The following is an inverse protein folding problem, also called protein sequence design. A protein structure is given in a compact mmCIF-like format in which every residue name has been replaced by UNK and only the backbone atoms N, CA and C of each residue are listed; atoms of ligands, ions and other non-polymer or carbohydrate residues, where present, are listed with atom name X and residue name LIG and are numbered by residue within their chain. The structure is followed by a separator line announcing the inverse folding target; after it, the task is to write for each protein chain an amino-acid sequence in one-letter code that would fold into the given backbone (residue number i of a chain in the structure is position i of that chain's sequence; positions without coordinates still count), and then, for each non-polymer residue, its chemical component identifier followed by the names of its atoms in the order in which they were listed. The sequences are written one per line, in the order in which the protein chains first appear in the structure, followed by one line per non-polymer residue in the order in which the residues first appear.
data_IF_870303064908
#
_entry.id   IF_870303064908
#
_cell.length_a   1.000
_cell.length_b   1.000
_cell.length_c   1.000
_cell.angle_alpha   90.00
_cell.angle_beta   90.00
_cell.angle_gamma   90.00
#
_symmetry.space_group_name_H-M   'P 1'
#
loop_
_entity.id
_entity.type
_entity.pdbx_description
1 polymer ?
#
# COMPACT_ATOMS: atom_id res chain seq x y z
N UNK A 1 -10.89 -18.48 -2.28
CA UNK A 1 -10.14 -17.20 -1.93
C UNK A 1 -10.62 -16.56 -1.02
N UNK A 2 -10.18 -16.20 -0.21
CA UNK A 2 -10.59 -15.48 1.24
C UNK A 2 -10.41 -13.77 0.87
N UNK A 3 -11.58 -13.23 1.17
CA UNK A 3 -10.98 -11.95 1.30
C UNK A 3 -11.29 -11.29 2.11
N UNK A 4 -10.43 -10.47 2.62
CA UNK A 4 -10.75 -9.52 4.25
C UNK A 4 -10.40 -8.05 3.63
N UNK A 5 -11.74 -7.78 4.66
CA UNK A 5 -11.55 -5.49 4.53
C UNK A 5 -11.12 -5.33 6.02
N UNK A 6 -10.92 -3.88 6.14
CA UNK A 6 -10.34 -3.08 7.27
C UNK A 6 -11.77 -3.39 8.48
N UNK A 7 -11.36 -3.46 9.29
CA UNK A 7 -12.32 -3.38 10.35
C UNK A 7 -11.93 -2.95 11.37
N UNK A 8 -10.61 -2.46 11.97
CA UNK A 8 -10.39 -1.00 12.82
C UNK A 8 -9.07 -0.98 13.75
N UNK A 9 -8.32 -0.60 13.89
CA UNK A 9 -7.09 0.05 14.61
C UNK A 9 -7.09 -0.34 15.96
N UNK A 10 -5.65 -0.69 16.40
CA UNK A 10 -5.48 -0.72 17.81
C UNK A 10 -5.36 1.13 18.35
N UNK A 11 -5.37 2.02 17.85
CA UNK A 11 -5.41 3.49 18.65
C UNK A 11 -4.67 4.25 18.53
N UNK A 12 -3.40 3.64 18.43
CA UNK A 12 -1.87 4.09 18.13
C UNK A 12 -1.55 5.23 16.72
N UNK A 13 -0.74 5.38 16.53
CA UNK A 13 -0.55 6.83 15.86
C UNK A 13 -0.01 5.92 14.78
N UNK A 14 0.04 6.14 13.66
CA UNK A 14 1.03 5.98 12.25
C UNK A 14 1.87 6.44 12.30
N UNK A 15 3.08 5.44 12.37
CA UNK A 15 5.25 5.99 11.94
C UNK A 15 5.09 5.61 10.25
N UNK A 16 5.82 5.83 9.76
CA UNK A 16 6.55 5.94 8.23
C UNK A 16 7.60 5.03 8.72
N UNK A 17 7.49 3.68 8.02
CA UNK A 17 8.39 2.67 7.77
C UNK A 17 9.23 3.25 6.91
N UNK A 18 9.14 3.75 5.82
CA UNK A 18 9.63 4.05 4.88
C UNK A 18 10.60 5.42 5.33
N UNK A 19 10.09 6.19 5.86
CA UNK A 19 10.90 7.41 6.90
C UNK A 19 11.83 6.87 7.68
N UNK A 20 11.66 5.67 8.47
CA UNK A 20 12.83 4.93 9.29
C UNK A 20 13.80 4.41 8.28
N UNK A 21 13.75 3.71 7.26
CA UNK A 21 14.39 3.59 5.88
C UNK A 21 15.60 4.66 5.70
N UNK A 22 14.93 5.80 5.39
CA UNK A 22 15.34 6.61 4.66
C UNK A 22 16.39 7.28 5.60
N UNK A 23 16.24 7.30 6.83
CA UNK A 23 16.66 7.84 8.28
C UNK A 23 18.20 7.29 8.43
N UNK A 24 17.91 5.91 8.12
CA UNK A 24 18.90 4.65 8.76
C UNK A 24 19.98 4.64 6.95
N UNK A 25 19.60 5.42 6.26
CA UNK A 25 20.21 5.54 5.09
C UNK A 25 20.42 4.14 4.45
N UNK A 26 19.30 3.23 4.51
CA UNK A 26 19.10 1.92 3.66
C UNK A 26 18.44 2.29 2.29
N UNK A 27 17.56 2.78 2.62
CA UNK A 27 16.91 3.81 0.92
C UNK A 27 17.01 4.88 0.86
N UNK A 28 17.09 5.17 -0.38
CA UNK A 28 17.80 6.87 -0.73
C UNK A 28 16.33 7.11 -0.73
N UNK A 29 15.79 8.65 -0.39
CA UNK A 29 14.38 9.64 -0.44
C UNK A 29 13.71 9.25 -1.88
N UNK A 30 14.59 9.03 -2.73
CA UNK A 30 14.21 9.43 -4.13
C UNK A 30 13.31 7.93 -4.60
N UNK A 31 14.00 6.83 -3.89
CA UNK A 31 13.91 5.78 -4.59
C UNK A 31 12.54 5.11 -3.26
N UNK A 32 12.41 5.73 -2.49
CA UNK A 32 11.55 5.28 -1.63
C UNK A 32 10.11 5.11 -2.10
N UNK A 33 9.08 3.71 -2.14
CA UNK A 33 8.34 3.16 -2.44
C UNK A 33 7.63 1.76 -1.73
N UNK A 34 6.41 1.51 -1.63
CA UNK A 34 6.08 -0.25 -1.24
C UNK A 34 6.89 -1.20 -2.23
N UNK A 35 7.89 -1.05 -3.30
CA UNK A 35 8.02 -1.95 -3.67
C UNK A 35 9.54 -1.76 -3.38
N UNK A 36 10.20 -0.78 -2.96
CA UNK A 36 11.47 -0.66 -1.92
C UNK A 36 11.70 -1.76 -0.81
N UNK A 37 10.54 -0.80 -0.08
CA UNK A 37 10.12 -1.39 1.44
C UNK A 37 9.88 -2.87 1.30
N UNK A 38 9.09 -3.31 0.49
CA UNK A 38 8.93 -5.00 -0.09
C UNK A 38 10.17 -5.64 -0.18
N UNK A 39 11.29 -4.93 -1.00
CA UNK A 39 12.23 -4.89 -1.67
C UNK A 39 13.52 -5.40 -0.47
N UNK A 40 13.67 -4.28 0.30
CA UNK A 40 14.22 -4.36 1.73
C UNK A 40 14.22 -5.94 2.63
N UNK A 41 12.45 -5.94 2.63
CA UNK A 41 11.80 -6.98 3.53
C UNK A 41 12.37 -8.30 3.33
N UNK A 42 12.16 -8.51 1.77
CA UNK A 42 13.24 -9.64 1.09
C UNK A 42 14.72 -10.22 1.05
N UNK A 43 15.27 -8.82 1.81
CA UNK A 43 16.45 -9.41 1.77
C UNK A 43 17.31 -9.36 3.24
N UNK A 44 16.57 -8.64 3.91
CA UNK A 44 16.83 -8.83 5.31
C UNK A 44 16.42 -9.76 6.16
N UNK A 45 16.58 -10.22 7.34
CA UNK A 45 15.83 -11.63 8.41
C UNK A 45 14.72 -11.19 8.83
N UNK A 46 14.17 -12.44 8.94
CA UNK A 46 13.08 -11.95 9.88
C UNK A 46 13.24 -10.97 11.28
N UNK A 47 14.36 -11.08 12.07
CA UNK A 47 14.34 -10.65 12.92
C UNK A 47 14.39 -8.92 12.72
N UNK A 48 15.45 -8.33 12.14
CA UNK A 48 15.38 -7.28 11.35
C UNK A 48 14.40 -6.11 10.59
N UNK A 49 13.17 -7.42 9.94
CA UNK A 49 12.05 -6.82 9.37
C UNK A 49 11.32 -6.74 10.48
N UNK A 50 11.02 -7.40 11.08
CA UNK A 50 10.45 -7.30 12.93
C UNK A 50 10.96 -5.92 13.74
N UNK A 51 12.04 -6.15 13.75
CA UNK A 51 12.62 -4.56 14.57
C UNK A 51 12.19 -3.20 13.47
N UNK A 52 12.27 -3.97 12.19
CA UNK A 52 11.51 -2.60 11.33
C UNK A 52 10.15 -2.40 11.90
N UNK A 53 9.13 -3.21 11.55
CA UNK A 53 8.10 -2.70 11.56
C UNK A 53 7.42 -2.56 13.11
N UNK A 54 8.62 -3.02 13.92
CA UNK A 54 7.85 -2.49 15.71
C UNK A 54 7.92 -1.13 16.04
N UNK A 55 9.18 -0.63 14.92
CA UNK A 55 8.43 0.89 14.80
C UNK A 55 7.55 1.99 14.46
N UNK A 56 6.35 1.50 14.07
CA UNK A 56 5.12 1.52 13.60
C UNK A 56 4.45 0.85 14.74
N UNK A 57 3.77 1.28 15.69
CA UNK A 57 2.92 1.10 16.67
C UNK A 57 1.50 0.80 16.13
N UNK A 58 1.05 1.36 15.18
CA UNK A 58 -0.19 1.29 14.44
C UNK A 58 -0.62 -0.27 13.66
N UNK A 59 -1.49 -0.89 14.22
CA UNK A 59 -1.75 -1.91 14.15
C UNK A 59 -3.60 -1.92 13.18
N UNK A 60 -3.65 -3.09 12.44
CA UNK A 60 -4.75 -2.84 11.38
C UNK A 60 -5.10 -4.15 11.72
N UNK A 61 -6.63 -4.27 11.91
CA UNK A 61 -7.53 -5.35 12.16
C UNK A 61 -8.94 -5.23 11.31
N UNK A 62 -8.76 -6.97 10.81
CA UNK A 62 -9.57 -7.05 9.56
C UNK A 62 -10.50 -8.26 9.92
N UNK A 63 -11.65 -8.06 9.05
CA UNK A 63 -12.72 -8.99 9.01
C UNK A 63 -12.99 -9.39 7.64
N UNK A 64 -13.77 -10.70 7.94
CA UNK A 64 -13.71 -11.63 6.57
C UNK A 64 -14.91 -11.04 6.33
N UNK A 65 -15.12 -11.03 4.38
CA UNK A 65 -15.80 -10.13 3.72
C UNK A 65 -16.54 -11.07 2.96
N UNK A 66 -17.35 -11.40 2.05
CA UNK A 66 -18.00 -12.03 1.20
C UNK A 66 -17.12 -11.45 -0.84
N UNK A 67 -16.62 -12.06 -1.34
CA UNK A 67 -15.72 -11.77 -2.06
C UNK A 67 -16.38 -10.98 -2.80
N UNK A 68 -15.77 -9.46 -3.17
CA UNK A 68 -16.21 -8.50 -3.88
C UNK A 68 -14.69 -8.09 -5.13
N UNK A 69 -15.52 -7.84 -6.03
CA UNK A 69 -14.56 -7.32 -7.34
C UNK A 69 -13.69 -6.07 -6.60
N UNK A 70 -12.25 -5.95 -7.20
CA UNK A 70 -11.71 -5.28 -6.45
C UNK A 70 -12.15 -4.08 -7.24
N UNK A 71 -12.09 -2.71 -6.65
CA UNK A 71 -12.69 -1.47 -6.70
C UNK A 71 -11.99 -0.25 -6.88
N UNK A 72 -12.23 0.73 -7.66
CA UNK A 72 -11.20 1.89 -7.99
C UNK A 72 -12.02 2.77 -7.03
N UNK A 73 -11.33 3.69 -6.91
CA UNK A 73 -11.84 4.96 -6.10
C UNK A 73 -13.50 5.33 -6.79
N UNK A 74 -14.14 5.04 -7.98
CA UNK A 74 -14.93 5.50 -8.71
C UNK A 74 -15.95 4.35 -8.54
N UNK A 75 -16.07 3.36 -7.53
CA UNK A 75 -16.90 2.11 -7.14
C UNK A 75 -17.11 1.18 -8.25
N UNK A 76 -16.26 1.51 -9.01
CA UNK A 76 -16.01 0.64 -11.03
C UNK A 76 -15.18 -0.68 -10.41
N UNK A 77 -15.47 -1.98 -10.59
CA UNK A 77 -14.70 -2.90 -11.19
C UNK A 77 -13.73 -2.69 -11.40
N UNK A 78 -12.72 -2.82 -11.39
CA UNK A 78 -10.99 -2.90 -12.16
C UNK A 78 -11.05 -3.95 -13.30
N UNK A 79 -10.40 -3.64 -13.98
CA UNK A 79 -9.97 -4.42 -15.27
C UNK A 79 -8.44 -4.20 -15.96
N UNK A 80 -7.98 -4.88 -15.70
CA UNK A 80 -6.55 -5.41 -15.35
C UNK A 80 -5.88 -4.67 -17.12
N UNK A 81 -4.76 -4.03 -16.62
CA UNK A 81 -4.39 -2.80 -18.19
C UNK A 81 -5.19 -2.62 -18.86
N UNK A 82 -6.74 -2.50 -18.44
CA UNK A 82 -7.86 -1.44 -19.31
C UNK A 82 -8.11 -0.53 -17.91
N UNK A 83 -7.50 -0.75 -16.85
CA UNK A 83 -7.89 0.65 -15.79
C UNK A 83 -6.80 1.43 -15.18
N UNK A 84 -6.74 2.61 -14.78
CA UNK A 84 -5.64 3.17 -14.68
C UNK A 84 -6.24 4.24 -13.17
N UNK A 85 -5.30 4.73 -12.36
CA UNK A 85 -5.55 5.57 -11.35
C UNK A 85 -4.65 7.28 -11.56
N UNK A 86 -5.59 8.14 -11.83
CA UNK A 86 -5.05 9.08 -12.33
C UNK A 86 -5.69 10.57 -11.42
N UNK A 87 -4.69 11.47 -11.48
CA UNK A 87 -5.22 12.78 -11.13
C UNK A 87 -6.19 13.49 -11.66
N UNK A 88 -7.21 13.48 -10.28
CA UNK A 88 -8.75 13.85 -10.79
C UNK A 88 -8.82 15.16 -11.24
N UNK A 89 -7.97 15.98 -10.84
CA UNK A 89 -8.01 17.76 -11.35
C UNK A 89 -7.46 17.95 -13.02
N UNK A 90 -6.87 16.90 -13.45
CA UNK A 90 -6.22 16.73 -14.68
C UNK A 90 -6.86 15.75 -15.37
N UNK A 91 -7.69 14.38 -15.09
CA UNK A 91 -7.61 13.27 -16.10
C UNK A 91 -8.95 12.81 -15.12
N UNK A 92 -10.35 13.58 -15.23
CA UNK A 92 -11.33 13.17 -14.56
C UNK A 92 -11.40 11.68 -14.28
N UNK A 93 -12.58 10.99 -13.59
CA UNK A 93 -12.87 9.51 -13.74
C UNK A 93 -14.12 9.49 -14.51
N UNK A 94 -13.78 8.33 -15.69
CA UNK A 94 -14.20 8.32 -16.58
C UNK A 94 -13.50 8.23 -18.22
N UNK A 95 -12.39 9.27 -18.37
CA UNK A 95 -11.99 9.86 -19.15
C UNK A 95 -11.14 8.41 -20.02
N UNK A 96 -11.59 8.21 -21.19
CA UNK A 96 -11.08 7.44 -21.90
C UNK A 96 -9.51 7.47 -22.85
N UNK A 97 -8.60 6.66 -22.20
CA UNK A 97 -7.44 6.80 -22.86
C UNK A 97 -6.91 5.77 -24.18
N UNK A 98 -6.14 6.31 -24.60
CA UNK A 98 -5.58 5.94 -25.47
C UNK A 98 -4.14 5.91 -25.57
N UNK A 99 -2.95 4.91 -25.02
CA UNK A 99 -1.55 4.87 -24.64
C UNK A 99 -0.89 3.90 -25.05
N UNK A 100 0.05 4.18 -26.05
CA UNK A 100 1.32 3.05 -26.50
C UNK A 100 2.04 2.37 -25.37
#
# INVERSE_FOLDING_TARGET
LNFFSYSGKNGHAYRSIGKVLIDRGEVKKEDMSMQAIRHWGETHSEAEVRELLEQNPSFVFFKPQSFAPVKGASAVPLIGRASVASDRSIIPAGTTLLAE
#
